data_IF_990072093601
#
_entry.id   IF_990072093601
#
_cell.length_a   1.000
_cell.length_b   1.000
_cell.length_c   1.000
_cell.angle_alpha   90.00
_cell.angle_beta   90.00
_cell.angle_gamma   90.00
#
_symmetry.space_group_name_H-M   'P 1'
#
loop_
_entity.id
_entity.type
_entity.pdbx_description
1 polymer ?
#
# COMPACT_ATOMS: atom_id res chain seq x y z
N UNK A 1 23.97 -15.93 -0.73
CA UNK A 1 23.41 -16.66 0.70
C UNK A 1 22.62 -15.48 1.10
N UNK A 2 21.47 -16.37 1.14
CA UNK A 2 20.41 -14.52 1.81
C UNK A 2 21.26 -14.37 3.11
N UNK A 3 21.51 -13.11 3.49
CA UNK A 3 22.14 -12.09 4.27
C UNK A 3 20.92 -11.74 4.94
N UNK A 4 20.07 -12.67 6.00
CA UNK A 4 18.98 -11.59 6.86
C UNK A 4 19.33 -10.31 7.59
N UNK A 5 20.36 -9.90 7.96
CA UNK A 5 20.66 -8.50 8.31
C UNK A 5 20.53 -7.45 7.28
N UNK A 6 20.65 -7.90 5.97
CA UNK A 6 20.58 -7.02 4.35
C UNK A 6 18.76 -6.99 4.50
N UNK A 7 18.05 -7.92 4.38
CA UNK A 7 16.41 -7.89 4.45
C UNK A 7 16.08 -7.16 5.79
N UNK A 8 16.59 -7.10 7.03
CA UNK A 8 16.09 -5.92 7.98
C UNK A 8 16.78 -4.85 7.87
N UNK A 9 17.82 -4.42 7.73
CA UNK A 9 18.40 -3.18 7.58
C UNK A 9 17.34 -2.22 6.47
N UNK A 10 17.34 -3.02 4.85
CA UNK A 10 16.41 -2.41 4.13
C UNK A 10 14.62 -2.36 4.75
N UNK A 11 14.14 -3.38 5.21
CA UNK A 11 13.18 -3.26 5.44
C UNK A 11 12.53 -1.79 6.42
N UNK A 12 13.93 -2.06 7.76
CA UNK A 12 13.64 -0.74 8.88
C UNK A 12 14.13 0.37 8.14
N UNK A 13 15.21 0.41 7.32
CA UNK A 13 15.32 1.87 6.63
C UNK A 13 13.60 2.69 5.71
N UNK A 14 13.06 1.73 4.95
CA UNK A 14 12.07 2.10 4.40
C UNK A 14 10.80 2.35 5.23
N UNK A 15 10.70 1.54 6.36
CA UNK A 15 10.47 2.35 7.67
C UNK A 15 10.17 3.31 8.19
N UNK A 16 11.61 3.41 8.77
CA UNK A 16 12.08 4.83 9.36
C UNK A 16 11.54 6.10 7.83
N UNK A 17 11.51 6.11 6.92
CA UNK A 17 11.50 6.97 5.67
C UNK A 17 9.64 7.08 5.97
N UNK A 18 8.86 6.02 5.60
CA UNK A 18 7.75 6.47 5.75
C UNK A 18 6.75 6.91 7.41
N UNK A 19 7.80 6.40 8.06
CA UNK A 19 7.64 7.50 9.85
C UNK A 19 8.37 8.76 9.70
N UNK A 20 9.17 9.07 8.63
CA UNK A 20 9.83 10.53 8.69
C UNK A 20 8.78 11.36 7.76
N UNK A 21 8.23 10.77 6.62
CA UNK A 21 7.40 11.61 5.88
C UNK A 21 6.00 11.75 6.39
N UNK A 22 5.56 12.46 7.39
CA UNK A 22 4.22 12.34 8.25
C UNK A 22 3.26 13.61 6.94
N UNK A 23 3.97 14.08 6.41
CA UNK A 23 3.12 14.99 5.47
C UNK A 23 2.83 13.45 4.37
N UNK A 24 2.88 12.39 4.20
CA UNK A 24 2.91 11.42 3.10
C UNK A 24 1.68 10.43 3.77
N UNK A 25 2.12 10.12 5.51
CA UNK A 25 0.75 9.18 5.98
C UNK A 25 -0.37 10.23 6.05
N UNK A 26 -0.47 11.48 6.15
CA UNK A 26 -2.00 12.52 6.28
C UNK A 26 -2.27 12.38 5.44
N UNK A 27 -1.41 12.42 4.30
CA UNK A 27 -1.95 12.53 2.57
C UNK A 27 -2.85 11.40 2.43
N UNK A 28 -2.35 10.32 2.94
CA UNK A 28 -2.63 9.06 2.07
C UNK A 28 -4.00 8.62 3.02
N UNK A 29 -4.21 9.32 3.98
CA UNK A 29 -5.81 9.04 4.70
C UNK A 29 -6.86 9.91 4.25
N UNK A 30 -6.32 11.44 3.90
CA UNK A 30 -7.06 12.39 2.95
C UNK A 30 -8.22 11.90 2.44
N UNK A 31 -7.33 10.72 1.10
CA UNK A 31 -8.21 10.16 -0.12
C UNK A 31 -9.46 9.30 0.86
N UNK A 32 -9.48 8.07 1.35
CA UNK A 32 -9.68 7.12 2.15
C UNK A 32 -11.15 7.92 3.30
N UNK A 33 -10.29 9.05 3.62
CA UNK A 33 -11.57 9.56 4.52
C UNK A 33 -12.99 10.35 3.49
N UNK A 34 -12.11 11.23 2.11
CA UNK A 34 -13.00 12.11 1.70
C UNK A 34 -13.72 11.04 0.93
N UNK A 35 -13.39 9.73 0.28
CA UNK A 35 -14.73 9.03 -0.11
C UNK A 35 -15.87 8.40 0.84
N UNK A 36 -15.33 8.36 2.13
CA UNK A 36 -15.99 7.47 2.93
C UNK A 36 -17.09 8.63 3.59
N UNK A 37 -16.70 9.84 3.92
CA UNK A 37 -17.03 11.32 4.17
C UNK A 37 -18.20 12.18 2.84
N UNK A 38 -17.74 11.74 1.82
CA UNK A 38 -18.24 12.37 0.73
C UNK A 38 -19.40 11.72 0.66
N UNK A 39 -18.70 10.49 -0.05
CA UNK A 39 -19.24 9.84 -1.14
C UNK A 39 -20.56 8.96 -0.33
N UNK A 40 -19.88 7.97 0.84
CA UNK A 40 -20.87 7.33 2.02
C UNK A 40 -21.76 8.24 2.73
N UNK A 41 -21.88 9.59 2.89
CA UNK A 41 -22.75 9.88 3.54
C UNK A 41 -23.50 11.03 2.40
N UNK A 42 -23.15 11.30 1.41
CA UNK A 42 -23.55 12.18 0.30
C UNK A 42 -24.67 11.13 -0.45
N UNK A 43 -24.18 10.27 -0.71
CA UNK A 43 -25.20 8.96 -1.45
C UNK A 43 -26.07 8.37 -0.61
N UNK A 44 -25.84 8.37 0.41
CA UNK A 44 -26.26 7.58 2.30
C UNK A 44 -28.10 7.59 1.67
N UNK A 45 -28.50 9.29 1.22
CA UNK A 45 -29.70 9.30 1.38
C UNK A 45 -30.50 9.59 0.79
N UNK A 46 -29.87 8.69 -0.64
CA UNK A 46 -30.80 7.92 -1.40
C UNK A 46 -30.34 6.71 -2.28
N UNK A 47 -29.63 6.15 -1.62
CA UNK A 47 -29.04 5.00 -2.16
C UNK A 47 -28.89 3.83 -0.56
N UNK A 48 -29.46 2.94 -0.27
CA UNK A 48 -29.72 1.75 0.87
C UNK A 48 -29.32 0.46 0.01
N UNK A 49 -27.67 0.12 -0.44
CA UNK A 49 -28.21 -1.14 -0.77
C UNK A 49 -27.94 -2.36 0.34
N UNK A 50 -28.86 -3.32 0.25
CA UNK A 50 -29.26 -4.17 1.19
C UNK A 50 -30.08 -3.77 2.49
N UNK A 51 -30.51 -2.57 2.54
CA UNK A 51 -30.69 -1.82 3.44
C UNK A 51 -30.05 -1.45 4.48
N UNK A 52 -28.65 -1.33 4.15
CA UNK A 52 -27.19 -0.91 5.17
C UNK A 52 -26.84 0.30 4.48
N UNK A 53 -25.97 1.34 5.28
CA UNK A 53 -25.53 3.23 5.09
C UNK A 53 -24.47 2.26 3.65
N UNK A 54 -25.01 3.37 3.27
CA UNK A 54 -23.95 3.03 1.79
C UNK A 54 -22.25 3.57 2.06
N UNK A 55 -21.57 4.12 3.48
CA UNK A 55 -21.19 4.34 4.06
C UNK A 55 -20.21 2.61 4.38
N UNK A 56 -21.08 2.35 5.02
CA UNK A 56 -20.72 0.80 5.37
C UNK A 56 -20.59 -0.15 4.17
N UNK A 57 -21.26 -0.44 2.97
CA UNK A 57 -21.10 -0.93 2.18
C UNK A 57 -19.43 -0.83 1.41
N UNK A 58 -19.69 0.60 1.41
CA UNK A 58 -18.36 1.06 0.40
C UNK A 58 -17.03 0.27 1.43
N UNK A 59 -16.82 1.15 2.56
CA UNK A 59 -16.00 0.90 3.76
C UNK A 59 -14.73 -0.59 3.32
N UNK A 60 -15.30 -1.62 3.15
CA UNK A 60 -14.19 -2.53 2.67
C UNK A 60 -13.56 -2.46 1.30
N UNK A 61 -14.07 -1.37 0.45
CA UNK A 61 -13.75 -1.30 -0.57
C UNK A 61 -12.85 -0.04 -0.61
N UNK A 62 -12.73 0.93 0.30
CA UNK A 62 -11.47 1.50 0.54
C UNK A 62 -10.76 1.37 1.31
N UNK A 63 -10.54 0.19 2.32
CA UNK A 63 -10.19 -0.04 2.58
C UNK A 63 -8.84 -1.16 1.70
N UNK A 64 -9.63 -1.78 0.62
CA UNK A 64 -8.80 -2.54 -0.50
C UNK A 64 -8.00 -1.52 -1.45
N UNK A 65 -8.87 -0.48 -1.73
CA UNK A 65 -8.31 0.53 -2.53
C UNK A 65 -6.81 1.16 -1.93
N UNK A 66 -6.97 2.02 -0.61
CA UNK A 66 -5.78 1.89 -0.20
C UNK A 66 -4.60 0.85 0.20
N UNK A 67 -4.70 -0.38 0.21
CA UNK A 67 -4.13 -1.06 0.36
C UNK A 67 -3.45 -1.44 -1.41
N UNK A 68 -4.57 -1.39 -2.21
CA UNK A 68 -3.93 -1.44 -3.90
C UNK A 68 -2.90 -0.36 -4.51
N UNK A 69 -3.10 0.57 -3.87
CA UNK A 69 -2.31 1.73 -4.30
C UNK A 69 -1.21 1.93 -3.90
N UNK A 70 -1.55 1.91 -2.20
CA UNK A 70 -0.04 1.67 -1.38
C UNK A 70 0.63 0.91 -1.98
N UNK A 71 0.36 -0.32 -1.80
CA UNK A 71 1.67 -1.44 -2.35
C UNK A 71 1.83 -1.23 -3.75
N UNK A 72 1.17 -0.94 -4.77
CA UNK A 72 2.08 -1.01 -5.86
C UNK A 72 3.25 0.03 -5.87
N UNK A 73 2.79 1.27 -5.52
CA UNK A 73 3.17 2.48 -5.75
C UNK A 73 4.21 2.40 -4.47
N UNK A 74 4.77 1.41 -3.76
CA UNK A 74 5.84 1.16 -2.32
C UNK A 74 7.04 1.18 -3.85
N UNK A 75 6.86 0.21 -4.67
CA UNK A 75 8.35 -0.08 -5.93
C UNK A 75 8.71 1.45 -6.66
N UNK A 76 8.02 1.82 -6.55
CA UNK A 76 8.53 3.61 -7.25
C UNK A 76 10.04 3.46 -6.13
N UNK A 77 10.07 3.10 -4.70
CA UNK A 77 11.69 3.88 -4.51
C UNK A 77 12.67 2.82 -4.72
N UNK A 78 12.03 1.96 -5.49
CA UNK A 78 12.96 0.80 -6.11
C UNK A 78 13.96 1.41 -7.52
N UNK A 79 12.87 2.16 -8.43
CA UNK A 79 13.06 3.10 -9.51
C UNK A 79 13.95 4.37 -9.01
N UNK A 80 13.19 5.16 -7.82
CA UNK A 80 14.17 6.57 -7.31
C UNK A 80 15.60 5.67 -6.85
N UNK A 81 15.66 4.56 -6.43
CA UNK A 81 17.37 4.15 -5.38
C UNK A 81 18.08 4.25 -6.72
N UNK A 82 17.53 3.65 -7.92
CA UNK A 82 18.32 3.43 -9.23
C UNK A 82 18.70 4.70 -9.73
N UNK A 83 17.53 5.35 -10.38
CA UNK A 83 17.70 7.07 -10.94
C UNK A 83 18.74 7.55 -10.14
N UNK A 84 18.77 7.51 -8.99
CA UNK A 84 19.91 8.80 -8.09
C UNK A 84 21.12 7.92 -7.74
N UNK A 85 20.97 6.93 -8.50
CA UNK A 85 22.57 5.87 -8.02
C UNK A 85 22.67 5.46 -6.73
N UNK A 86 21.87 5.35 -5.88
CA UNK A 86 22.07 4.92 -4.06
C UNK A 86 21.77 3.18 -4.16
N UNK A 87 21.43 2.52 -5.49
CA UNK A 87 20.94 1.66 -5.48
C UNK A 87 22.48 0.82 -6.33
N UNK A 88 23.18 1.91 -6.78
CA UNK A 88 24.64 1.47 -7.69
C UNK A 88 25.73 0.97 -6.33
N UNK A 89 25.34 2.23 -5.29
CA UNK A 89 26.12 2.31 -3.69
C UNK A 89 26.02 0.98 -3.00
N UNK A 90 24.56 0.65 -2.68
CA UNK A 90 24.12 -0.81 -2.44
C UNK A 90 24.50 -2.07 -2.84
N UNK A 91 24.72 -2.18 -4.04
CA UNK A 91 25.37 -2.83 -4.92
C UNK A 91 26.75 -2.77 -4.85
N UNK A 92 27.72 -2.04 -4.43
CA UNK A 92 29.18 -2.38 -4.05
C UNK A 92 29.37 -2.87 -2.68
N UNK A 93 28.31 -3.16 -2.15
CA UNK A 93 27.85 -3.59 -0.28
C UNK A 93 27.86 -5.15 -0.46
N UNK A 94 28.17 -6.07 0.33
CA UNK A 94 28.11 -7.19 0.17
C UNK A 94 26.44 -7.47 0.59
N UNK A 95 25.70 -6.93 0.01
CA UNK A 95 24.17 -7.07 0.26
C UNK A 95 23.82 -8.29 -1.41
N UNK A 96 23.07 -8.86 -1.23
CA UNK A 96 22.34 -10.13 -1.97
C UNK A 96 21.31 -9.31 -3.56
N UNK A 97 21.22 -9.27 -3.90
CA UNK A 97 20.04 -8.98 -4.62
C UNK A 97 18.96 -9.45 -4.67
N UNK A 98 18.42 -10.33 -3.69
CA UNK A 98 17.58 -11.25 -3.61
C UNK A 98 16.79 -11.00 -1.88
N UNK A 99 17.79 -10.20 -1.66
CA UNK A 99 17.86 -9.51 0.18
C UNK A 99 16.89 -7.91 -0.02
N UNK A 100 17.79 -7.18 -1.09
CA UNK A 100 17.22 -6.55 -1.54
C UNK A 100 15.19 -6.41 -2.13
N UNK A 101 14.89 -7.37 -2.90
CA UNK A 101 14.03 -7.69 -3.37
C UNK A 101 12.87 -8.18 -2.14
N UNK A 102 13.07 -9.03 -1.51
CA UNK A 102 11.89 -9.40 -0.27
C UNK A 102 12.10 -8.72 0.96
N UNK A 103 13.40 -7.51 0.88
CA UNK A 103 13.15 -6.44 2.13
C UNK A 103 12.31 -5.05 1.51
N UNK A 104 12.09 -4.90 0.27
CA UNK A 104 11.38 -3.74 -0.25
C UNK A 104 10.07 -4.61 -0.21
N UNK A 105 9.78 -5.79 -0.90
CA UNK A 105 8.69 -6.28 -0.75
C UNK A 105 7.82 -6.22 0.87
N UNK A 106 8.55 -6.66 1.74
CA UNK A 106 8.04 -6.61 2.78
C UNK A 106 8.10 -5.22 3.68
N UNK A 107 8.64 -4.66 3.19
CA UNK A 107 8.32 -3.07 3.42
C UNK A 107 7.00 -2.49 2.47
N UNK A 108 7.23 -2.82 1.15
CA UNK A 108 5.54 -1.94 0.74
C UNK A 108 4.75 -2.84 1.58
N UNK A 109 4.95 -3.93 2.02
CA UNK A 109 3.87 -4.85 2.24
C UNK A 109 2.32 -3.89 3.71
N UNK A 110 4.25 -3.85 4.66
CA UNK A 110 3.92 -4.15 6.14
C UNK A 110 3.37 -2.29 5.53
N UNK A 111 4.00 -1.03 5.10
CA UNK A 111 3.53 0.12 4.52
C UNK A 111 1.90 0.39 4.50
N UNK A 112 1.58 -0.81 3.51
CA UNK A 112 0.24 -0.93 2.76
C UNK A 112 -0.77 -1.44 4.34
N UNK A 113 -0.24 -2.63 4.87
CA UNK A 113 -0.98 -2.69 6.15
C UNK A 113 -1.38 -1.36 7.14
N UNK A 114 -0.55 -1.10 7.48
CA UNK A 114 -0.21 0.26 8.47
C UNK A 114 -1.32 1.24 7.79
N UNK A 115 -1.25 1.41 6.38
CA UNK A 115 -2.24 2.26 5.96
C UNK A 115 -3.65 2.23 5.89
N UNK A 116 -3.88 0.93 5.55
CA UNK A 116 -5.30 0.56 5.60
C UNK A 116 -5.44 -0.14 7.03
N UNK A 117 -4.80 -0.42 8.18
CA UNK A 117 -5.41 -0.31 9.43
C UNK A 117 -5.74 0.93 10.08
N UNK A 118 -5.20 2.16 9.26
CA UNK A 118 -5.35 3.07 10.14
C UNK A 118 -7.02 3.69 9.34
N UNK A 119 -6.76 3.11 8.28
CA UNK A 119 -8.42 3.11 7.50
C UNK A 119 -9.14 2.30 8.27
N UNK A 120 -8.87 1.18 8.18
CA UNK A 120 -10.01 0.01 9.69
C UNK A 120 -10.65 1.06 10.90
N UNK A 121 -9.50 1.83 11.41
CA UNK A 121 -9.74 2.24 12.77
C UNK A 121 -10.80 3.55 12.50
N UNK A 122 -11.06 4.06 11.24
CA UNK A 122 -12.05 4.76 11.21
C UNK A 122 -13.67 3.61 10.80
N UNK A 123 -13.58 2.53 10.65
CA UNK A 123 -14.78 2.12 10.86
C UNK A 123 -15.95 2.11 12.14
N UNK A 124 -15.86 2.14 13.37
CA UNK A 124 -16.64 3.20 14.46
C UNK A 124 -17.29 4.22 13.71
N UNK A 125 -16.48 5.13 13.38
CA UNK A 125 -17.37 6.56 12.50
C UNK A 125 -18.54 5.72 11.22
N UNK A 126 -18.39 4.55 10.85
CA UNK A 126 -19.07 4.46 9.62
C UNK A 126 -19.98 3.50 10.14
N UNK A 127 -20.55 3.17 11.18
CA UNK A 127 -21.05 2.21 12.29
C UNK A 127 -20.98 0.74 12.13
N UNK A 128 -19.47 0.17 11.63
CA UNK A 128 -19.05 -1.31 10.91
C UNK A 128 -18.65 -1.82 11.96
N UNK A 129 -19.32 -2.54 12.65
CA UNK A 129 -19.38 -3.61 13.65
C UNK A 129 -17.56 -4.82 13.30
N UNK A 130 -16.60 -4.38 13.46
CA UNK A 130 -15.57 -5.13 13.41
C UNK A 130 -15.64 -5.77 14.84
N UNK A 131 -15.70 -6.83 14.18
CA UNK A 131 -15.22 -8.56 15.47
C UNK A 131 -14.04 -9.05 15.33
N UNK A 132 -13.00 -8.82 16.80
CA UNK A 132 -11.67 -9.26 16.72
C UNK A 132 -11.28 -10.00 15.55
N UNK A 133 -12.10 -11.38 15.38
CA UNK A 133 -11.85 -12.28 14.47
C UNK A 133 -11.93 -11.57 12.96
N UNK A 134 -12.57 -10.82 12.72
CA UNK A 134 -12.99 -10.15 11.09
C UNK A 134 -11.27 -8.98 11.01
N UNK A 135 -11.55 -8.25 12.03
CA UNK A 135 -9.65 -7.76 11.95
C UNK A 135 -8.82 -8.07 11.88
N UNK A 136 -8.66 -9.49 12.57
CA UNK A 136 -7.20 -10.32 12.25
C UNK A 136 -7.38 -10.73 10.85
N UNK A 137 -8.44 -11.34 10.74
CA UNK A 137 -8.31 -12.10 9.31
C UNK A 137 -8.62 -10.97 8.29
N UNK A 138 -8.31 -9.66 8.22
CA UNK A 138 -8.62 -8.44 7.55
C UNK A 138 -7.05 -8.04 7.27
N UNK A 139 -6.37 -7.97 8.61
CA UNK A 139 -4.73 -7.81 8.43
C UNK A 139 -4.09 -8.54 7.28
N UNK A 140 -4.41 -10.02 7.88
CA UNK A 140 -4.01 -10.71 7.09
C UNK A 140 -3.98 -11.11 5.43
N UNK A 141 -5.44 -10.70 5.57
CA UNK A 141 -5.70 -10.99 3.98
C UNK A 141 -5.14 -9.70 3.14
N UNK A 142 -4.79 -8.68 4.13
CA UNK A 142 -4.05 -7.22 3.62
C UNK A 142 -2.97 -7.97 3.28
N UNK A 143 -2.20 -8.41 4.28
CA UNK A 143 -1.22 -8.56 4.15
C UNK A 143 -0.58 -9.58 2.93
N UNK A 144 -1.62 -10.48 2.38
CA UNK A 144 -1.10 -11.01 1.28
C UNK A 144 -1.20 -10.38 0.08
N UNK A 145 -2.43 -9.78 0.01
CA UNK A 145 -2.55 -9.16 -1.21
C UNK A 145 -1.50 -7.53 -1.48
N UNK A 146 -0.97 -7.45 -0.26
CA UNK A 146 0.06 -6.27 -0.57
C UNK A 146 1.10 -6.92 -1.20
N UNK A 147 1.80 -7.86 -0.34
CA UNK A 147 2.98 -8.93 -0.87
C UNK A 147 3.08 -9.11 -2.09
N UNK A 148 1.86 -9.39 -2.26
CA UNK A 148 1.97 -9.80 -4.27
C UNK A 148 1.60 -8.62 -5.03
N UNK A 149 1.10 -7.38 -4.23
CA UNK A 149 0.89 -6.67 -5.32
C UNK A 149 2.44 -5.56 -5.23
N UNK A 150 3.00 -5.36 -4.13
CA UNK A 150 4.58 -5.32 -4.23
C UNK A 150 5.28 -6.06 -4.63
N UNK A 151 5.35 -7.30 -4.74
CA UNK A 151 5.98 -8.46 -5.62
C UNK A 151 6.08 -7.64 -7.19
N UNK A 152 4.99 -7.92 -7.26
CA UNK A 152 4.39 -7.45 -8.93
C UNK A 152 4.89 -5.64 -8.96
N UNK A 153 4.37 -5.07 -8.32
CA UNK A 153 5.44 -3.53 -8.38
C UNK A 153 7.16 -3.63 -8.80
N UNK A 154 7.33 -4.51 -7.76
CA UNK A 154 8.83 -4.77 -7.97
C UNK A 154 9.25 -5.25 -9.18
N UNK A 155 8.42 -6.02 -9.72
CA UNK A 155 8.88 -6.73 -10.89
C UNK A 155 8.72 -5.76 -11.95
N UNK A 156 7.75 -4.92 -12.15
CA UNK A 156 7.63 -3.90 -13.18
C UNK A 156 8.98 -2.64 -13.02
N UNK A 157 9.18 -2.23 -11.54
CA UNK A 157 10.22 -1.50 -11.17
C UNK A 157 11.36 -1.96 -12.00
N UNK A 158 11.75 -3.05 -11.90
CA UNK A 158 13.31 -3.60 -12.26
C UNK A 158 13.64 -3.84 -13.29
N UNK A 159 12.42 -3.39 -14.44
CA UNK A 159 12.85 -3.18 -15.79
C UNK A 159 12.58 -1.86 -16.61
N UNK A 160 12.41 -0.51 -15.13
CA UNK A 160 12.18 1.04 -15.56
C UNK A 160 13.29 1.46 -15.11
N UNK A 161 13.73 2.67 -16.01
CA UNK A 161 14.82 3.39 -15.90
C UNK A 161 14.15 4.69 -15.14
N UNK A 162 13.08 5.22 -15.38
CA UNK A 162 12.70 6.54 -14.95
C UNK A 162 11.75 6.50 -14.49
N UNK A 163 11.19 7.19 -13.16
CA UNK A 163 10.44 7.65 -12.38
C UNK A 163 9.02 8.07 -12.90
N UNK A 164 9.12 8.51 -14.37
CA UNK A 164 7.52 9.28 -15.21
C UNK A 164 7.84 7.82 -15.81
N UNK A 165 8.31 7.17 -16.06
CA UNK A 165 7.78 5.70 -17.02
C UNK A 165 7.00 4.83 -16.35
N UNK A 166 7.37 4.63 -15.23
CA UNK A 166 7.07 3.63 -13.84
C UNK A 166 5.74 3.93 -14.16
N UNK A 167 5.81 5.00 -13.16
CA UNK A 167 4.29 6.07 -12.94
C UNK A 167 3.27 5.95 -14.02
N UNK A 168 3.23 5.84 -15.27
CA UNK A 168 2.34 5.86 -16.29
C UNK A 168 1.95 4.44 -16.33
N UNK A 169 2.88 3.60 -16.19
CA UNK A 169 2.75 1.88 -16.57
C UNK A 169 2.14 1.88 -15.33
N UNK A 170 2.29 2.11 -14.52
CA UNK A 170 1.39 1.28 -12.82
C UNK A 170 0.05 2.17 -13.19
N UNK A 171 0.05 3.45 -12.99
CA UNK A 171 -1.39 4.16 -13.24
C UNK A 171 -1.93 3.16 -14.33
N UNK A 172 -1.58 3.11 -15.85
CA UNK A 172 -2.54 2.37 -16.29
C UNK A 172 -2.97 0.84 -15.67
N UNK A 173 -2.22 0.16 -15.15
CA UNK A 173 -2.62 -1.39 -14.48
C UNK A 173 -3.42 -1.09 -13.46
N UNK A 174 -2.76 0.07 -12.26
CA UNK A 174 -3.65 0.32 -11.82
C UNK A 174 -5.53 0.15 -11.75
N UNK A 175 -5.51 0.98 -12.80
CA UNK A 175 -6.88 1.62 -13.38
C UNK A 175 -8.07 0.63 -13.46
N UNK A 176 -7.49 -0.78 -14.06
CA UNK A 176 -8.56 -1.41 -14.47
C UNK A 176 -8.72 -2.24 -12.81
N UNK A 177 -7.38 -3.06 -12.11
CA UNK A 177 -7.69 -3.04 -11.12
C UNK A 177 -8.33 -2.73 -9.93
N UNK A 178 -8.61 -1.32 -10.31
CA UNK A 178 -9.87 -0.57 -9.24
C UNK A 178 -11.02 -1.13 -9.50
N UNK A 179 -11.56 -1.30 -10.67
CA UNK A 179 -12.30 -1.72 -10.95
C UNK A 179 -13.00 -2.83 -10.90
N UNK A 180 -11.95 -3.90 -10.98
CA UNK A 180 -12.42 -5.48 -11.58
C UNK A 180 -11.15 -6.30 -10.03
#
# INVERSE_FOLDING_TARGET
MLHWQGIYVIWLRELIRFFREKLRIVTSLIQPVVWLFIVGRGMGSNFSPMGLDYAEFMFPGVVGMTVLFTSIFSAVSIVWDREFGFLKEIMVGPVSRTSIVVGKALSGSTTSVLQGTLVLMLAPFVNVDLTVSSFVSALLVMFLISFSLSSFGILIASRMETMQGFQLIMNFLVMPMFFF
#
